data_IF_080569138741
#
_entry.id   IF_080569138741
#
_cell.length_a   1.000
_cell.length_b   1.000
_cell.length_c   1.000
_cell.angle_alpha   90.00
_cell.angle_beta   90.00
_cell.angle_gamma   90.00
#
_symmetry.space_group_name_H-M   'P 1'
#
loop_
_entity.id
_entity.type
_entity.pdbx_description
1 polymer ?
#
# COMPACT_ATOMS: atom_id res chain seq x y z
N UNK A 1 5.76 16.82 3.83
CA UNK A 1 7.02 15.98 3.99
C UNK A 1 6.48 15.11 5.53
N UNK A 2 6.04 15.45 6.00
CA UNK A 2 5.57 14.80 7.30
C UNK A 2 4.60 13.41 7.15
N UNK A 3 3.98 13.25 5.69
CA UNK A 3 2.41 12.42 5.07
C UNK A 3 4.10 11.23 4.46
N UNK A 4 5.02 11.22 4.01
CA UNK A 4 5.98 10.66 3.17
C UNK A 4 6.83 10.24 4.06
N UNK A 5 7.41 10.74 5.66
CA UNK A 5 7.88 10.59 6.72
C UNK A 5 7.14 9.17 7.67
N UNK A 6 6.38 9.89 7.79
CA UNK A 6 5.01 8.75 8.51
C UNK A 6 5.11 7.58 7.76
N UNK A 7 4.79 7.92 6.18
CA UNK A 7 4.40 6.39 5.66
C UNK A 7 5.86 5.44 5.46
N UNK A 8 6.79 6.10 5.20
CA UNK A 8 7.99 5.44 5.14
C UNK A 8 8.12 4.88 6.48
N UNK A 9 8.64 5.51 7.80
CA UNK A 9 8.50 5.64 9.63
C UNK A 9 7.30 3.62 9.20
N UNK A 10 6.15 4.07 9.21
CA UNK A 10 5.19 2.85 8.87
C UNK A 10 5.94 1.79 8.60
N UNK A 11 5.64 2.19 7.11
CA UNK A 11 5.96 0.89 6.20
C UNK A 11 7.48 0.19 6.62
N UNK A 12 8.18 0.74 6.73
CA UNK A 12 9.42 0.43 7.32
C UNK A 12 9.32 -0.59 8.54
N UNK A 13 8.41 -0.20 9.57
CA UNK A 13 7.24 -1.30 10.35
C UNK A 13 6.78 -2.30 9.80
N UNK A 14 5.92 -2.19 9.04
CA UNK A 14 5.02 -3.45 8.58
C UNK A 14 6.37 -4.15 7.99
N UNK A 15 6.71 -3.91 7.25
CA UNK A 15 8.20 -4.70 6.06
C UNK A 15 9.04 -5.68 7.41
N UNK A 16 9.44 -5.40 8.88
CA UNK A 16 10.34 -5.58 9.62
C UNK A 16 9.27 -6.98 10.36
N UNK A 17 7.71 -6.42 10.93
CA UNK A 17 6.88 -7.24 11.15
C UNK A 17 5.99 -8.30 10.55
N UNK A 18 6.43 -7.96 8.95
CA UNK A 18 6.17 -8.97 8.22
C UNK A 18 6.62 -10.56 8.10
N UNK A 19 7.50 -10.68 8.81
CA UNK A 19 7.92 -12.29 8.72
C UNK A 19 7.20 -12.88 10.09
N UNK A 20 7.02 -12.18 11.10
CA UNK A 20 6.27 -12.75 11.93
C UNK A 20 4.85 -12.82 11.75
N UNK A 21 3.91 -11.52 10.90
CA UNK A 21 2.79 -11.74 11.07
C UNK A 21 1.73 -12.45 9.88
N UNK A 22 2.57 -12.32 9.23
CA UNK A 22 2.66 -12.87 7.36
C UNK A 22 3.09 -14.34 7.48
N UNK A 23 4.54 -14.41 7.95
CA UNK A 23 5.44 -16.09 7.90
C UNK A 23 4.93 -16.50 6.42
N UNK A 24 5.79 -15.71 4.93
CA UNK A 24 5.59 -16.02 4.07
C UNK A 24 4.49 -17.14 3.67
N UNK A 25 3.27 -16.90 4.34
CA UNK A 25 1.48 -17.56 4.16
C UNK A 25 0.86 -16.88 3.03
N UNK A 26 0.34 -17.41 1.97
CA UNK A 26 -0.17 -17.00 0.70
C UNK A 26 -1.59 -16.18 1.46
N UNK A 27 -2.12 -16.91 2.30
CA UNK A 27 -3.64 -16.96 3.01
C UNK A 27 -3.73 -15.44 3.88
N UNK A 28 -2.39 -15.34 4.51
CA UNK A 28 -2.26 -14.14 5.62
C UNK A 28 -2.25 -12.95 4.37
N UNK A 29 -0.90 -13.26 3.31
CA UNK A 29 -0.59 -12.07 2.43
C UNK A 29 -1.87 -11.83 1.57
N UNK A 30 -2.95 -12.56 1.41
CA UNK A 30 -4.32 -12.44 0.82
C UNK A 30 -5.11 -11.42 1.74
N UNK A 31 -5.28 -11.59 2.77
CA UNK A 31 -5.75 -10.94 4.05
C UNK A 31 -5.87 -9.75 4.33
N UNK A 32 -4.16 -9.22 4.16
CA UNK A 32 -3.59 -7.97 4.26
C UNK A 32 -4.02 -7.00 3.36
N UNK A 33 -3.80 -7.84 1.87
CA UNK A 33 -4.06 -6.85 0.48
C UNK A 33 -5.89 -6.49 0.54
N UNK A 34 -6.47 -7.53 0.82
CA UNK A 34 -7.80 -6.96 1.59
C UNK A 34 -7.81 -6.04 1.71
N UNK A 35 -7.34 -5.71 3.78
CA UNK A 35 -7.31 -4.69 4.39
C UNK A 35 -6.71 -3.22 3.83
N UNK A 36 -5.56 -3.60 3.19
CA UNK A 36 -5.06 -2.47 2.42
C UNK A 36 -5.90 -1.56 1.55
N UNK A 37 -6.32 -2.50 0.68
CA UNK A 37 -7.78 -2.00 -0.46
C UNK A 37 -8.88 -1.45 0.39
N UNK A 38 -9.46 -2.26 1.55
CA UNK A 38 -10.30 -1.37 2.55
C UNK A 38 -10.17 -0.14 3.21
N UNK A 39 -8.59 0.02 3.64
CA UNK A 39 -8.20 1.16 3.81
C UNK A 39 -8.08 2.27 3.39
N UNK A 40 -7.78 1.92 1.95
CA UNK A 40 -7.56 2.96 1.02
C UNK A 40 -8.62 3.25 -0.12
N UNK A 41 -9.69 2.71 0.27
CA UNK A 41 -11.24 2.88 0.17
C UNK A 41 -11.77 3.62 0.98
N UNK A 42 -11.78 3.20 2.59
CA UNK A 42 -11.90 4.25 3.07
C UNK A 42 -11.38 5.61 3.49
N UNK A 43 -9.76 5.48 2.43
CA UNK A 43 -9.26 7.02 2.93
C UNK A 43 -9.67 7.97 1.84
N UNK A 44 -10.02 6.95 0.30
CA UNK A 44 -10.50 8.08 -0.44
C UNK A 44 -12.00 8.65 -0.30
N UNK A 45 -12.92 7.95 0.67
CA UNK A 45 -13.71 8.87 1.23
C UNK A 45 -14.00 9.67 2.09
N UNK A 46 -13.04 9.09 3.25
CA UNK A 46 -12.40 10.40 4.28
C UNK A 46 -11.82 11.73 4.04
N UNK A 47 -10.87 11.60 2.70
CA UNK A 47 -9.61 12.57 2.79
C UNK A 47 -10.14 13.95 2.83
N UNK A 48 -11.19 13.83 1.46
CA UNK A 48 -12.13 15.16 1.19
C UNK A 48 -13.15 15.91 2.48
N UNK A 49 -13.75 15.24 2.67
CA UNK A 49 -14.72 15.76 3.56
C UNK A 49 -13.32 16.59 5.04
N UNK A 50 -12.09 15.92 5.62
CA UNK A 50 -11.25 16.00 6.32
C UNK A 50 -10.29 17.08 6.19
N UNK A 51 -9.98 17.21 4.90
CA UNK A 51 -9.35 18.09 3.82
C UNK A 51 -10.29 19.51 4.49
N UNK A 52 -11.58 19.90 3.86
CA UNK A 52 -12.47 20.73 3.77
C UNK A 52 -12.90 21.38 5.47
N UNK A 53 -13.10 20.16 6.52
CA UNK A 53 -13.76 20.57 8.03
C UNK A 53 -12.01 21.29 8.49
N UNK A 54 -10.75 20.38 7.94
CA UNK A 54 -9.80 20.94 8.22
C UNK A 54 -9.00 22.17 7.83
N UNK A 55 -9.57 22.89 7.39
CA UNK A 55 -8.91 24.39 7.21
C UNK A 55 -9.02 25.91 8.19
N UNK A 56 -10.02 25.41 8.90
CA UNK A 56 -9.55 26.33 10.36
C UNK A 56 -8.79 25.65 11.52
N UNK A 57 -8.44 24.19 11.25
CA UNK A 57 -7.83 23.49 12.38
C UNK A 57 -6.07 23.83 12.40
N UNK A 58 -5.34 23.93 14.03
CA UNK A 58 -4.16 24.86 14.13
C UNK A 58 -3.30 23.37 13.71
N UNK A 59 -2.04 23.91 13.17
CA UNK A 59 -1.25 23.00 12.66
C UNK A 59 -0.83 21.67 12.80
N UNK A 60 -0.29 21.60 14.60
CA UNK A 60 -0.08 20.59 15.13
C UNK A 60 -1.37 19.65 15.15
N UNK A 61 -2.54 19.66 14.98
CA UNK A 61 -3.69 19.22 14.98
C UNK A 61 -3.71 18.10 13.32
N UNK A 62 -3.73 19.47 12.17
CA UNK A 62 -3.30 18.60 11.08
C UNK A 62 -2.53 17.61 10.77
N UNK A 63 -1.15 17.55 11.39
CA UNK A 63 -0.41 16.84 11.35
C UNK A 63 -0.54 15.70 12.25
N UNK A 64 -0.79 15.58 13.12
CA UNK A 64 -1.51 14.54 14.17
C UNK A 64 -2.52 13.49 13.64
N UNK A 65 -3.64 13.90 12.63
CA UNK A 65 -4.29 13.89 11.74
C UNK A 65 -4.20 12.74 10.64
N UNK A 66 -3.03 13.25 9.99
CA UNK A 66 -2.44 13.34 8.96
C UNK A 66 -1.64 11.84 9.40
N UNK A 67 -0.68 11.78 10.35
CA UNK A 67 -0.19 10.42 10.97
C UNK A 67 -0.83 9.92 11.36
N UNK A 68 -2.20 9.83 12.09
CA UNK A 68 -2.91 8.94 12.28
C UNK A 68 -3.86 8.20 11.34
N UNK A 69 -4.11 8.86 10.47
CA UNK A 69 -5.22 8.30 8.97
C UNK A 69 -3.41 7.80 8.19
N UNK A 70 -2.53 7.80 8.45
CA UNK A 70 -2.01 7.38 7.21
C UNK A 70 -0.79 6.31 7.36
N UNK A 71 -0.40 6.25 8.59
CA UNK A 71 0.36 5.50 9.44
C UNK A 71 -0.43 3.86 9.18
N UNK A 72 -1.72 3.88 9.64
CA UNK A 72 -2.43 1.86 9.87
C UNK A 72 -1.87 1.82 8.06
N UNK A 73 -2.86 2.37 7.30
CA UNK A 73 -2.57 2.00 5.85
C UNK A 73 -1.28 1.95 5.30
N UNK A 74 -0.09 2.47 5.64
CA UNK A 74 1.26 2.41 5.73
C UNK A 74 1.87 1.40 6.32
N UNK A 75 1.36 0.71 7.07
CA UNK A 75 2.15 -0.36 7.96
C UNK A 75 2.02 -1.43 7.24
N UNK A 76 0.65 -1.61 6.77
CA UNK A 76 -0.28 -2.70 6.07
C UNK A 76 0.45 -3.02 4.45
N UNK A 77 0.56 -1.86 3.79
CA UNK A 77 1.11 -1.42 2.55
C UNK A 77 2.46 -2.07 2.26
N UNK A 78 3.27 -1.78 3.81
CA UNK A 78 4.76 -2.22 3.99
C UNK A 78 4.83 -3.94 3.75
N UNK A 79 3.97 -4.82 3.90
CA UNK A 79 4.16 -6.07 4.33
C UNK A 79 3.83 -6.83 2.83
N UNK A 80 3.19 -6.03 1.82
CA UNK A 80 3.14 -7.19 0.72
C UNK A 80 4.67 -7.92 -0.01
N UNK A 81 5.49 -6.54 -0.18
CA UNK A 81 6.40 -6.72 -1.08
C UNK A 81 7.79 -7.65 -0.20
N UNK A 82 8.24 -7.58 0.83
CA UNK A 82 9.15 -8.63 1.66
C UNK A 82 7.98 -9.99 1.40
N UNK A 83 7.06 -9.70 1.93
CA UNK A 83 6.87 -11.43 1.59
C UNK A 83 6.66 -12.32 0.72
N UNK A 84 6.32 -11.48 -0.36
CA UNK A 84 5.82 -11.56 -2.17
C UNK A 84 7.87 -11.86 -2.47
N UNK A 85 8.60 -10.93 -2.11
CA UNK A 85 9.86 -11.70 -2.49
C UNK A 85 10.23 -12.83 -1.88
N UNK A 86 10.10 -13.39 -0.33
CA UNK A 86 10.52 -14.22 0.45
C UNK A 86 9.67 -15.68 -0.53
N UNK A 87 8.66 -15.37 -0.64
CA UNK A 87 7.62 -16.69 -1.64
C UNK A 87 8.32 -16.93 -3.06
N UNK A 88 9.12 -15.78 -3.39
CA UNK A 88 9.67 -15.81 -4.57
C UNK A 88 10.90 -16.51 -4.47
N UNK A 89 12.11 -15.90 -3.26
CA UNK A 89 13.30 -16.67 -3.42
C UNK A 89 13.66 -18.14 -3.14
N UNK A 90 12.08 -18.83 -2.27
CA UNK A 90 11.87 -20.22 -2.34
C UNK A 90 11.39 -20.68 -3.15
N UNK A 91 10.83 -20.00 -4.56
CA UNK A 91 9.84 -20.94 -5.54
C UNK A 91 10.79 -20.80 -6.89
N UNK A 92 11.66 -19.96 -6.95
CA UNK A 92 12.66 -19.77 -7.87
C UNK A 92 13.44 -18.52 -7.53
N UNK A 93 14.62 -19.03 -7.48
CA UNK A 93 16.04 -17.81 -6.63
C UNK A 93 16.01 -16.69 -7.49
N UNK A 94 16.49 -17.50 -9.50
CA UNK A 94 16.65 -16.61 -10.21
C UNK A 94 15.81 -15.43 -10.61
N UNK A 95 14.54 -15.77 -10.40
CA UNK A 95 14.04 -14.62 -10.64
C UNK A 95 13.82 -13.11 -9.71
N UNK A 96 14.52 -13.41 -8.06
CA UNK A 96 14.68 -12.31 -7.09
C UNK A 96 14.95 -11.13 -8.03
N UNK A 97 16.12 -11.29 -9.26
CA UNK A 97 16.86 -9.99 -9.63
C UNK A 97 15.47 -9.25 -10.34
N UNK A 98 14.56 -10.24 -11.05
CA UNK A 98 13.97 -9.22 -12.24
C UNK A 98 12.56 -8.65 -11.49
N UNK A 99 12.05 -9.12 -10.09
CA UNK A 99 11.43 -8.54 -9.35
C UNK A 99 12.13 -7.49 -8.74
N UNK A 100 13.23 -7.04 -8.30
CA UNK A 100 13.53 -6.09 -7.98
C UNK A 100 13.68 -4.81 -9.07
N UNK A 101 13.74 -5.05 -10.54
CA UNK A 101 14.36 -4.51 -11.83
C UNK A 101 12.62 -3.98 -12.10
N UNK A 102 11.38 -4.83 -11.88
CA UNK A 102 10.04 -4.61 -11.99
C UNK A 102 9.22 -3.50 -11.06
N UNK A 103 9.59 -3.96 -9.70
CA UNK A 103 9.79 -3.07 -8.43
C UNK A 103 10.33 -1.33 -8.89
N UNK A 104 11.65 -0.86 -8.92
CA UNK A 104 11.77 0.01 -9.48
C UNK A 104 11.16 0.29 -10.96
N UNK A 105 11.30 -0.43 -11.76
CA UNK A 105 10.13 0.43 -12.86
C UNK A 105 8.68 0.84 -12.56
N UNK A 106 8.23 0.13 -11.90
CA UNK A 106 6.69 0.33 -11.79
C UNK A 106 6.72 1.35 -10.76
N UNK A 107 7.65 1.46 -9.32
CA UNK A 107 7.69 3.25 -8.94
C UNK A 107 7.88 4.72 -9.58
N UNK A 108 8.59 4.61 -10.89
CA UNK A 108 8.94 5.20 -11.47
C UNK A 108 6.94 5.60 -12.76
N UNK A 109 6.82 4.26 -12.87
CA UNK A 109 5.38 4.55 -13.64
C UNK A 109 4.52 4.32 -12.67
N UNK A 110 4.15 4.09 -11.41
CA UNK A 110 3.39 4.39 -10.27
C UNK A 110 3.01 5.87 -10.27
N UNK A 111 4.15 6.43 -9.67
CA UNK A 111 4.59 7.93 -9.21
C UNK A 111 3.54 8.88 -10.86
N UNK A 112 4.27 8.19 -11.76
CA UNK A 112 3.28 9.98 -12.95
C UNK A 112 2.18 9.30 -12.82
N UNK A 113 1.40 8.08 -13.17
CA UNK A 113 0.68 7.66 -13.55
C UNK A 113 -0.64 8.00 -12.36
N UNK A 114 0.10 7.79 -10.96
CA UNK A 114 -1.25 8.58 -9.90
C UNK A 114 -0.77 10.12 -10.26
N UNK A 115 0.28 10.38 -10.52
CA UNK A 115 -0.34 12.59 -10.55
C UNK A 115 -1.09 12.79 -11.95
N UNK A 116 -0.69 12.20 -12.81
CA UNK A 116 -1.45 12.28 -13.72
C UNK A 116 -3.40 11.73 -13.70
N UNK A 117 -3.69 10.46 -12.92
CA UNK A 117 -4.96 10.39 -12.68
C UNK A 117 -5.26 11.58 -11.45
N UNK A 118 -4.49 11.85 -10.93
CA UNK A 118 -4.94 12.96 -9.78
C UNK A 118 -5.22 14.24 -9.85
N UNK A 119 -4.77 14.67 -11.36
CA UNK A 119 -5.08 15.55 -12.03
C UNK A 119 -6.37 16.23 -12.84
N UNK A 120 -6.56 14.87 -13.74
CA UNK A 120 -7.43 14.63 -14.68
C UNK A 120 -9.07 14.14 -14.05
N UNK A 121 -8.28 12.70 -13.11
CA UNK A 121 -10.01 12.12 -12.45
C UNK A 121 -9.63 12.42 -11.34
N UNK A 122 -8.92 13.20 -10.54
CA UNK A 122 -8.62 13.91 -8.92
C UNK A 122 -8.83 12.53 -7.96
N UNK A 123 -7.88 13.49 -6.43
CA UNK A 123 -7.50 12.35 -5.63
C UNK A 123 -8.70 11.27 -5.39
N UNK A 124 -9.52 11.26 -5.45
CA UNK A 124 -10.47 10.12 -5.15
C UNK A 124 -10.58 8.86 -5.94
N UNK A 125 -10.59 9.34 -7.29
CA UNK A 125 -10.56 8.28 -7.97
C UNK A 125 -8.88 7.73 -8.23
N UNK A 126 -8.20 8.29 -8.13
CA UNK A 126 -7.00 7.64 -7.95
C UNK A 126 -6.66 6.75 -7.37
N UNK A 127 -7.09 7.07 -5.62
CA UNK A 127 -6.94 6.37 -4.51
C UNK A 127 -7.80 4.96 -5.16
N UNK A 128 -8.69 5.33 -5.37
CA UNK A 128 -9.83 3.74 -5.71
C UNK A 128 -9.11 3.15 -7.07
N UNK A 129 -8.28 3.55 -7.38
CA UNK A 129 -7.70 3.05 -8.88
C UNK A 129 -6.54 2.11 -8.25
N UNK A 130 -5.85 2.91 -7.19
CA UNK A 130 -4.74 2.10 -6.27
C UNK A 130 -4.75 0.72 -5.52
N UNK A 131 -5.91 0.95 -4.67
CA UNK A 131 -7.17 0.30 -4.27
C UNK A 131 -7.34 -1.04 -5.28
N UNK A 132 -8.27 -0.95 -6.80
CA UNK A 132 -8.25 -1.73 -7.45
C UNK A 132 -7.04 -2.57 -7.39
N UNK A 133 -6.26 -2.04 -7.90
CA UNK A 133 -4.39 -2.58 -8.12
C UNK A 133 -4.26 -3.74 -7.12
N UNK A 134 -4.46 -3.41 -5.59
CA UNK A 134 -4.16 -4.28 -4.63
C UNK A 134 -4.95 -5.18 -4.53
N UNK A 135 -6.41 -4.78 -4.93
CA UNK A 135 -7.46 -6.09 -5.29
C UNK A 135 -6.77 -6.97 -6.17
N UNK A 136 -6.80 -6.78 -7.60
CA UNK A 136 -6.19 -7.41 -8.37
C UNK A 136 -5.07 -8.53 -7.99
N UNK A 137 -4.17 -7.71 -7.36
CA UNK A 137 -2.70 -8.48 -6.69
C UNK A 137 -3.62 -9.74 -6.04
N UNK A 138 -4.33 -9.04 -4.85
CA UNK A 138 -5.06 -10.46 -4.07
C UNK A 138 -5.53 -11.24 -4.60
N UNK A 139 -6.62 -10.76 -5.80
CA UNK A 139 -6.82 -12.21 -6.83
C UNK A 139 -6.16 -13.24 -7.20
N UNK A 140 -4.61 -12.49 -7.90
CA UNK A 140 -4.03 -13.22 -8.40
C UNK A 140 -3.20 -14.16 -7.12
N UNK A 141 -2.99 -13.54 -5.81
CA UNK A 141 -2.91 -14.42 -4.85
C UNK A 141 -3.37 -16.07 -4.11
N UNK A 142 -5.23 -15.33 -4.37
CA UNK A 142 -6.26 -16.05 -4.00
C UNK A 142 -5.81 -17.50 -5.39
N UNK A 143 -5.92 -17.23 -6.36
CA UNK A 143 -5.72 -18.29 -7.50
C UNK A 143 -4.10 -19.29 -7.19
N UNK A 144 -3.22 -18.71 -7.17
CA UNK A 144 -1.59 -19.02 -6.85
C UNK A 144 -1.91 -20.41 -5.69
N UNK A 145 -2.62 -20.00 -4.25
CA UNK A 145 -2.91 -20.29 -3.39
C UNK A 145 -4.23 -21.44 -3.30
N UNK A 146 -4.93 -21.36 -4.56
CA UNK A 146 -5.66 -22.64 -4.40
C UNK A 146 -4.66 -23.64 -5.66
N UNK A 147 -4.01 -23.76 -6.35
CA UNK A 147 -3.26 -24.47 -7.30
C UNK A 147 -2.00 -24.82 -6.38
N UNK A 148 -1.85 -24.94 -5.52
CA UNK A 148 -0.59 -25.26 -4.25
C UNK A 148 -1.03 -26.27 -3.38
#
# INVERSE_FOLDING_TARGET
TVIIFSMLISSGLGSFWSKSLVRADISRLYVILFLVTGAIVALSVIVGPIAESGVALPRPLKILISIALIAPPGFAMGMPFPTGLTLLERAMPSAVRWAWAINAASSVLGSAAAIFLAIYLGIQATLIIGGACYLAAAGLYCELGAEL
#
